data_IF_371352947638
#
_entry.id   IF_371352947638
#
_cell.length_a   1.000
_cell.length_b   1.000
_cell.length_c   1.000
_cell.angle_alpha   90.00
_cell.angle_beta   90.00
_cell.angle_gamma   90.00
#
_symmetry.space_group_name_H-M   'P 1'
#
loop_
_entity.id
_entity.type
_entity.pdbx_description
1 polymer ?
#
# COMPACT_ATOMS: atom_id res chain seq x y z
N UNK A 1 6.95 37.36 -2.49
CA UNK A 1 6.64 36.08 -1.93
C UNK A 1 5.34 35.52 -2.43
N UNK A 2 4.38 36.71 -3.10
CA UNK A 2 3.10 35.57 -3.56
C UNK A 2 3.26 35.10 -4.95
N UNK A 3 4.13 35.65 -6.15
CA UNK A 3 4.63 35.23 -7.35
C UNK A 3 5.09 33.01 -7.31
N UNK A 4 5.70 32.78 -5.93
CA UNK A 4 6.54 31.84 -5.64
C UNK A 4 5.07 30.87 -5.22
N UNK A 5 4.28 31.37 -4.66
CA UNK A 5 3.59 30.57 -3.75
C UNK A 5 2.11 30.14 -4.81
N UNK A 6 1.70 31.08 -5.90
CA UNK A 6 1.53 31.31 -6.95
C UNK A 6 1.80 29.74 -8.02
N UNK A 7 2.87 29.89 -8.35
CA UNK A 7 3.67 28.81 -9.03
C UNK A 7 3.83 27.46 -8.62
N UNK A 8 4.01 27.76 -6.96
CA UNK A 8 3.79 26.52 -7.01
C UNK A 8 2.23 25.42 -6.55
N UNK A 9 1.33 26.69 -6.72
CA UNK A 9 0.30 25.96 -6.38
C UNK A 9 -0.37 25.48 -7.94
N UNK A 10 0.27 25.78 -9.07
CA UNK A 10 -0.17 25.76 -10.54
C UNK A 10 0.47 24.68 -10.65
N UNK A 11 1.82 24.20 -10.25
CA UNK A 11 2.44 22.70 -10.82
C UNK A 11 1.50 21.78 -9.77
N UNK A 12 1.12 21.70 -8.20
CA UNK A 12 0.20 20.89 -8.03
C UNK A 12 -1.09 20.68 -8.60
N UNK A 13 -1.73 21.29 -9.09
CA UNK A 13 -2.97 21.63 -9.46
C UNK A 13 -2.68 20.69 -11.03
N UNK A 14 -1.77 20.84 -11.53
CA UNK A 14 -1.52 20.42 -13.27
C UNK A 14 -0.96 18.80 -12.86
N UNK A 15 -0.10 18.52 -11.51
CA UNK A 15 -0.03 17.09 -10.98
C UNK A 15 -0.88 16.53 -10.40
N UNK A 16 -1.85 17.30 -10.03
CA UNK A 16 -3.34 16.41 -9.43
C UNK A 16 -4.05 16.12 -10.63
N UNK A 17 -4.16 16.56 -12.15
CA UNK A 17 -4.67 16.10 -13.11
C UNK A 17 -4.11 15.20 -13.50
N UNK A 18 -2.88 15.31 -13.60
CA UNK A 18 -1.90 13.84 -14.10
C UNK A 18 -1.88 12.36 -13.46
N UNK A 19 -2.29 12.98 -12.45
CA UNK A 19 -3.12 11.85 -10.94
C UNK A 19 -3.95 11.04 -11.57
N UNK A 20 -5.04 11.89 -11.54
CA UNK A 20 -6.30 11.82 -12.08
C UNK A 20 -6.32 10.35 -13.25
N UNK A 21 -5.94 11.39 -13.89
CA UNK A 21 -5.66 10.22 -15.92
C UNK A 21 -5.32 9.43 -15.61
N UNK A 22 -3.81 9.30 -14.87
CA UNK A 22 -3.39 7.93 -14.35
C UNK A 22 -4.09 6.99 -13.86
N UNK A 23 -4.53 7.40 -12.84
CA UNK A 23 -6.04 6.47 -11.81
C UNK A 23 -6.82 5.92 -13.27
N UNK A 24 -7.34 6.69 -13.65
CA UNK A 24 -8.33 6.40 -14.90
C UNK A 24 -7.64 5.30 -16.15
N UNK A 25 -6.61 5.83 -16.53
CA UNK A 25 -5.73 4.64 -17.10
C UNK A 25 -5.61 3.33 -15.86
N UNK A 26 -5.05 3.47 -15.27
CA UNK A 26 -5.01 1.81 -14.02
C UNK A 26 -6.41 1.58 -13.90
N UNK A 27 -7.19 2.26 -13.71
CA UNK A 27 -8.51 1.20 -13.63
C UNK A 27 -9.34 0.83 -15.25
N UNK A 28 -8.97 1.36 -15.66
CA UNK A 28 -8.88 0.38 -17.34
C UNK A 28 -8.37 -0.64 -17.61
N UNK A 29 -7.08 -0.60 -16.67
CA UNK A 29 -6.15 -1.84 -17.09
C UNK A 29 -4.66 -1.51 -17.99
N UNK A 30 -4.83 0.05 -18.30
CA UNK A 30 -4.04 0.87 -19.52
C UNK A 30 -2.55 0.92 -18.08
N UNK A 31 -2.19 -0.17 -18.07
CA UNK A 31 -0.88 -0.07 -16.55
C UNK A 31 0.44 0.68 -16.98
N UNK A 32 0.88 0.75 -18.90
CA UNK A 32 2.21 1.45 -19.06
C UNK A 32 1.38 3.06 -19.25
N UNK A 33 0.03 2.98 -19.48
CA UNK A 33 -0.13 4.65 -19.65
C UNK A 33 -0.24 5.54 -18.38
N UNK A 34 -0.68 4.49 -17.24
CA UNK A 34 -0.77 5.12 -16.07
C UNK A 34 0.40 5.54 -15.23
N UNK A 35 1.15 4.32 -15.51
CA UNK A 35 2.38 4.49 -14.49
C UNK A 35 3.82 5.44 -15.62
N UNK A 36 3.63 5.83 -16.72
CA UNK A 36 3.95 7.60 -17.78
C UNK A 36 3.68 8.49 -16.83
N UNK A 37 1.94 8.80 -16.46
CA UNK A 37 1.28 9.47 -15.99
C UNK A 37 1.81 10.10 -14.62
N UNK A 38 1.49 8.60 -13.91
CA UNK A 38 2.12 9.14 -12.51
C UNK A 38 3.31 9.33 -12.29
N UNK A 39 4.18 9.07 -12.84
CA UNK A 39 5.22 9.48 -13.00
C UNK A 39 5.91 11.26 -13.87
N UNK A 40 4.73 11.43 -14.82
CA UNK A 40 4.58 12.97 -14.89
C UNK A 40 4.43 13.50 -13.84
N UNK A 41 3.55 13.08 -13.08
CA UNK A 41 2.62 13.77 -11.99
C UNK A 41 3.60 14.16 -11.01
N UNK A 42 4.74 12.90 -10.28
CA UNK A 42 5.77 12.69 -9.54
C UNK A 42 6.79 14.50 -9.91
N UNK A 43 6.71 14.18 -11.51
CA UNK A 43 8.17 15.20 -11.99
C UNK A 43 7.47 16.52 -11.76
N UNK A 44 6.31 16.72 -11.83
CA UNK A 44 5.50 18.07 -11.36
C UNK A 44 6.22 18.43 -10.14
N UNK A 45 5.12 17.44 -9.39
CA UNK A 45 4.88 17.72 -8.02
C UNK A 45 4.89 16.75 -7.12
N UNK A 46 5.93 15.84 -5.98
CA UNK A 46 6.37 14.65 -6.00
C UNK A 46 4.88 14.83 -4.56
N UNK A 47 4.14 13.52 -4.29
CA UNK A 47 3.49 13.36 -3.16
C UNK A 47 3.43 11.74 -3.04
N UNK A 48 2.95 11.57 -1.60
CA UNK A 48 3.10 9.84 -1.32
C UNK A 48 2.44 9.00 -2.27
N UNK A 49 0.77 9.95 -2.57
CA UNK A 49 -0.15 9.59 -3.05
C UNK A 49 0.32 8.88 -4.22
N UNK A 50 0.86 9.72 -4.90
CA UNK A 50 1.36 9.70 -6.74
C UNK A 50 2.53 8.18 -6.53
N UNK A 51 3.63 8.09 -5.57
CA UNK A 51 4.25 6.98 -5.54
C UNK A 51 3.72 5.94 -5.03
N UNK A 52 2.86 5.58 -3.86
CA UNK A 52 1.85 4.86 -3.60
C UNK A 52 1.20 4.24 -4.91
N UNK A 53 0.57 5.14 -5.76
CA UNK A 53 -0.13 4.50 -6.92
C UNK A 53 0.62 4.32 -8.32
N UNK A 54 1.63 4.68 -8.09
CA UNK A 54 2.87 4.36 -9.21
C UNK A 54 3.00 2.80 -8.73
N UNK A 55 3.74 2.83 -7.36
CA UNK A 55 4.27 1.58 -6.83
C UNK A 55 2.74 0.33 -7.01
N UNK A 56 1.69 0.70 -7.06
CA UNK A 56 0.67 -0.38 -6.68
C UNK A 56 0.66 -0.67 -8.54
N UNK A 57 0.86 0.26 -9.58
CA UNK A 57 0.66 0.35 -10.80
C UNK A 57 1.98 -1.07 -11.08
N UNK A 58 3.35 -0.65 -10.79
CA UNK A 58 4.26 -1.30 -10.54
C UNK A 58 4.21 -2.85 -10.10
N UNK A 59 3.21 -3.39 -9.14
CA UNK A 59 2.67 -4.57 -8.69
C UNK A 59 2.00 -5.43 -9.72
N UNK A 60 0.99 -4.37 -10.65
CA UNK A 60 0.24 -5.38 -11.34
C UNK A 60 1.26 -6.26 -12.39
N UNK A 61 2.13 -5.32 -12.90
CA UNK A 61 3.08 -5.12 -13.84
C UNK A 61 3.86 -6.56 -13.36
N UNK A 62 4.03 -6.97 -12.11
CA UNK A 62 4.72 -8.16 -11.33
C UNK A 62 6.34 -7.13 -10.99
N UNK A 63 6.73 -5.89 -10.96
CA UNK A 63 7.90 -5.33 -10.74
C UNK A 63 7.42 -4.42 -9.06
N UNK A 64 7.84 -6.12 -8.35
CA UNK A 64 7.68 -5.91 -6.94
C UNK A 64 8.67 -5.01 -6.39
N UNK A 65 10.11 -5.02 -6.64
CA UNK A 65 10.92 -4.18 -6.51
C UNK A 65 10.72 -2.82 -6.47
N UNK A 66 10.34 -2.93 -7.39
CA UNK A 66 10.46 -1.04 -8.21
C UNK A 66 9.36 -0.51 -7.51
N UNK A 67 8.28 -2.01 -7.26
CA UNK A 67 7.04 -1.30 -6.67
C UNK A 67 7.57 -0.96 -4.99
N UNK A 68 8.37 -1.53 -4.30
CA UNK A 68 9.00 -1.31 -3.32
C UNK A 68 9.33 -0.18 -2.68
N UNK A 69 10.47 -0.11 -3.81
CA UNK A 69 11.14 1.07 -4.46
C UNK A 69 10.36 3.05 -4.53
N UNK A 70 9.02 2.41 -4.67
CA UNK A 70 8.21 3.46 -4.82
C UNK A 70 8.10 3.76 -3.61
N UNK A 71 7.37 3.09 -3.06
CA UNK A 71 6.94 2.98 -1.44
C UNK A 71 7.70 3.65 -0.60
N UNK A 72 8.70 3.66 -0.62
CA UNK A 72 9.75 4.12 0.29
C UNK A 72 9.95 5.36 -0.25
N UNK A 73 9.92 6.03 -1.31
CA UNK A 73 9.72 7.15 -1.70
C UNK A 73 8.99 8.18 -1.16
N UNK A 74 7.26 7.20 -1.51
CA UNK A 74 6.07 8.10 -0.83
C UNK A 74 6.17 7.64 0.75
N UNK A 75 7.35 7.29 1.68
CA UNK A 75 7.29 7.83 3.15
C UNK A 75 8.52 8.61 3.17
N UNK A 76 9.49 8.94 2.12
CA UNK A 76 10.04 9.53 2.28
C UNK A 76 9.43 11.49 1.91
N UNK A 77 8.53 11.44 1.48
CA UNK A 77 7.66 12.70 1.11
C UNK A 77 6.86 12.61 2.49
N UNK A 78 6.01 11.65 2.97
CA UNK A 78 5.31 11.73 4.32
C UNK A 78 5.46 10.67 4.77
N UNK A 79 6.23 10.81 5.57
CA UNK A 79 6.10 9.54 6.78
C UNK A 79 4.93 9.25 7.64
N UNK A 80 4.13 10.08 8.04
CA UNK A 80 2.70 9.34 8.67
C UNK A 80 1.32 9.03 7.60
N UNK A 81 1.58 8.65 6.35
CA UNK A 81 0.82 8.47 5.22
C UNK A 81 1.28 6.63 5.49
N UNK A 82 -0.19 5.94 6.41
CA UNK A 82 0.19 4.55 5.98
C UNK A 82 0.20 3.59 4.85
N UNK A 83 -0.19 3.61 4.20
CA UNK A 83 0.25 3.57 2.85
C UNK A 83 0.74 2.53 2.07
N UNK A 84 2.07 3.52 2.23
CA UNK A 84 3.39 2.47 1.78
C UNK A 84 3.60 1.55 2.51
N UNK A 85 3.18 1.98 4.02
CA UNK A 85 4.14 0.58 4.46
C UNK A 85 3.33 -0.20 4.68
N UNK A 86 1.75 -0.25 4.50
CA UNK A 86 1.22 -1.73 4.17
C UNK A 86 1.68 -2.03 2.99
N UNK A 87 1.55 -1.72 1.56
CA UNK A 87 2.06 -2.21 0.74
C UNK A 87 3.35 -2.87 0.57
N UNK A 88 4.53 -2.12 0.90
CA UNK A 88 5.85 -2.78 1.55
C UNK A 88 5.73 -4.18 1.77
N UNK A 89 4.52 -4.18 2.84
CA UNK A 89 4.31 -5.42 3.89
C UNK A 89 3.89 -6.82 2.95
N UNK A 90 2.66 -5.64 1.88
CA UNK A 90 2.25 -7.07 0.92
C UNK A 90 3.37 -7.78 0.15
N UNK A 91 3.98 -6.32 -0.67
CA UNK A 91 4.59 -7.07 -1.53
C UNK A 91 6.13 -7.99 -1.13
N UNK A 92 6.22 -7.45 0.12
CA UNK A 92 7.52 -8.75 0.51
C UNK A 92 6.51 -9.92 0.90
N UNK A 93 5.58 -10.42 1.25
CA UNK A 93 4.53 -11.85 1.39
C UNK A 93 4.65 -12.18 0.02
N UNK A 94 4.31 -11.52 -0.84
CA UNK A 94 4.30 -11.96 -2.28
C UNK A 94 5.52 -12.26 -2.61
N UNK A 95 7.11 -12.07 -2.35
CA UNK A 95 8.15 -11.95 -2.69
C UNK A 95 8.69 -13.37 -1.94
N UNK A 96 7.74 -13.97 -1.31
CA UNK A 96 8.16 -14.97 -0.05
C UNK A 96 8.98 -14.40 0.80
N UNK A 97 9.24 -13.37 1.16
CA UNK A 97 9.80 -12.38 2.26
C UNK A 97 8.86 -12.12 3.83
N UNK A 98 7.70 -13.01 4.88
CA UNK A 98 6.84 -12.63 5.51
C UNK A 98 7.31 -12.36 6.80
N UNK A 99 8.77 -12.55 7.17
CA UNK A 99 9.33 -12.35 8.20
C UNK A 99 10.16 -10.63 8.17
N UNK A 100 10.04 -10.21 7.07
CA UNK A 100 10.72 -9.24 6.63
C UNK A 100 9.84 -7.99 6.37
N UNK A 101 8.40 -8.66 5.98
CA UNK A 101 7.05 -7.65 6.42
C UNK A 101 6.24 -7.19 7.29
N UNK A 102 6.59 -7.94 8.33
CA UNK A 102 5.97 -7.62 9.68
C UNK A 102 6.36 -6.48 10.28
N UNK A 103 7.66 -5.97 10.54
CA UNK A 103 7.82 -4.03 10.50
C UNK A 103 7.29 -3.76 9.97
N UNK A 104 7.08 -3.85 8.64
CA UNK A 104 6.42 -2.50 7.81
C UNK A 104 5.23 -2.31 7.70
N UNK A 105 4.32 -3.45 8.58
CA UNK A 105 3.16 -3.51 8.36
C UNK A 105 2.43 -3.32 10.18
N UNK A 106 3.64 -3.53 11.15
CA UNK A 106 3.33 -2.39 12.32
C UNK A 106 3.80 -0.94 12.55
N UNK A 107 4.38 -0.83 11.59
CA UNK A 107 4.80 0.58 10.84
C UNK A 107 3.42 1.63 10.45
N UNK A 108 2.68 0.88 9.64
CA UNK A 108 1.37 0.90 8.54
C UNK A 108 0.24 1.11 9.73
N UNK A 109 0.12 -0.19 10.96
CA UNK A 109 -0.69 0.27 12.25
C UNK A 109 -0.34 1.46 13.29
N UNK A 110 0.42 2.01 13.12
CA UNK A 110 1.35 3.08 13.81
C UNK A 110 1.36 4.30 13.28
N UNK A 111 0.81 4.56 12.08
CA UNK A 111 0.75 5.77 11.07
C UNK A 111 -0.42 6.92 11.42
N UNK A 112 -0.24 7.86 11.44
CA UNK A 112 -0.93 8.44 11.83
C UNK A 112 -1.94 9.08 10.53
N UNK A 113 -2.00 8.94 9.78
CA UNK A 113 -2.64 9.29 8.52
C UNK A 113 -2.95 8.15 7.75
N UNK A 114 -3.67 6.93 8.31
CA UNK A 114 -4.35 6.12 7.63
C UNK A 114 -5.73 5.42 8.06
N UNK A 115 -6.40 5.15 7.25
CA UNK A 115 -7.98 4.91 7.76
C UNK A 115 -8.06 3.22 7.55
N UNK A 116 -7.44 2.34 6.87
CA UNK A 116 -8.10 1.57 6.68
C UNK A 116 -6.99 0.09 7.41
N UNK A 117 -7.38 0.52 8.89
CA UNK A 117 -6.32 -0.75 9.37
C UNK A 117 -6.74 -2.15 9.42
N UNK A 118 -7.87 -2.04 8.86
CA UNK A 118 -7.94 -3.88 8.83
C UNK A 118 -6.99 -4.75 7.66
N UNK A 119 -6.59 -4.11 6.62
CA UNK A 119 -5.61 -3.79 5.60
C UNK A 119 -4.17 -4.42 6.42
N UNK A 120 -3.44 -4.19 6.57
CA UNK A 120 -2.48 -4.23 7.55
C UNK A 120 -2.71 -5.34 8.55
N UNK A 121 -3.75 -5.38 9.56
CA UNK A 121 -3.87 -6.38 10.37
C UNK A 121 -4.17 -8.02 9.65
N UNK A 122 -4.84 -7.81 8.64
CA UNK A 122 -4.85 -8.95 7.40
C UNK A 122 -3.42 -9.65 7.04
N UNK A 123 -2.57 -8.42 6.44
CA UNK A 123 -1.14 -8.48 5.98
C UNK A 123 -0.64 -9.46 6.83
N UNK A 124 -0.57 -8.72 8.37
CA UNK A 124 0.34 -9.30 9.38
C UNK A 124 -0.36 -10.96 9.50
N UNK A 125 -1.65 -11.48 9.72
CA UNK A 125 -2.04 -12.34 9.71
C UNK A 125 -1.37 -13.45 8.62
N UNK A 126 -1.27 -13.00 7.24
CA UNK A 126 -0.97 -13.46 6.22
C UNK A 126 0.58 -13.74 6.16
N UNK A 127 1.30 -13.05 6.88
CA UNK A 127 3.22 -12.91 6.88
C UNK A 127 3.09 -14.33 8.14
N UNK A 128 1.94 -14.47 9.24
CA UNK A 128 2.64 -15.13 10.21
C UNK A 128 1.39 -16.64 9.90
N UNK A 129 0.49 -16.28 8.61
CA UNK A 129 -0.18 -17.94 8.37
C UNK A 129 1.67 -18.41 7.58
N UNK A 130 2.51 -17.67 6.40
CA UNK A 130 3.28 -17.78 5.62
C UNK A 130 4.50 -18.55 6.28
N UNK A 131 4.60 -18.49 7.85
CA UNK A 131 6.12 -18.90 8.62
C UNK A 131 5.08 -19.92 9.44
N UNK A 132 3.70 -20.48 9.09
CA UNK A 132 3.64 -21.37 10.14
C UNK A 132 3.22 -21.33 11.78
N UNK A 133 2.67 -20.24 11.53
CA UNK A 133 2.51 -19.47 13.47
C UNK A 133 0.73 -19.46 13.22
N UNK A 134 0.12 -20.10 13.11
CA UNK A 134 -1.04 -20.13 13.11
C UNK A 134 -2.02 -19.07 13.71
N UNK A 135 -1.82 -19.43 15.30
CA UNK A 135 -2.56 -18.58 16.35
C UNK A 135 -1.91 -17.52 16.23
N UNK A 136 -1.41 -16.71 16.05
CA UNK A 136 -0.57 -15.05 15.71
C UNK A 136 -1.23 -14.94 14.31
N UNK A 137 -1.60 -15.93 13.94
CA UNK A 137 -2.08 -15.32 12.32
C UNK A 137 -4.02 -14.92 12.50
N UNK A 138 -4.49 -16.29 13.32
CA UNK A 138 -5.53 -16.56 13.25
C UNK A 138 -6.09 -14.69 14.18
N UNK A 139 -5.18 -14.27 15.44
CA UNK A 139 -5.59 -13.12 16.17
C UNK A 139 -5.44 -11.91 15.38
N UNK A 140 -4.53 -12.28 14.53
CA UNK A 140 -4.92 -10.89 13.32
C UNK A 140 -5.44 -10.80 12.48
N UNK A 141 -6.45 -12.25 12.02
CA UNK A 141 -7.46 -11.68 11.36
C UNK A 141 -8.44 -11.50 12.14
N UNK A 142 -8.44 -11.65 13.33
CA UNK A 142 -9.86 -11.52 14.15
C UNK A 142 -9.58 -9.55 14.20
N UNK A 143 -8.20 -9.15 14.19
CA UNK A 143 -8.09 -7.80 14.53
C UNK A 143 -8.62 -7.22 13.28
N UNK A 144 -8.29 -7.92 12.27
CA UNK A 144 -9.10 -7.23 11.14
C UNK A 144 -10.33 -7.01 10.84
N UNK A 145 -11.02 -8.56 10.73
CA UNK A 145 -12.38 -8.63 11.13
C UNK A 145 -13.53 -7.46 12.14
N UNK A 146 -12.52 -7.09 13.35
CA UNK A 146 -12.92 -6.46 14.27
C UNK A 146 -13.32 -5.16 14.51
N UNK A 147 -12.80 -4.37 12.90
CA UNK A 147 -12.35 -3.03 12.51
C UNK A 147 -13.29 -3.19 10.87
N UNK A 148 -13.47 -4.40 9.98
CA UNK A 148 -13.74 -4.74 8.90
C UNK A 148 -14.78 -6.21 9.03
N UNK A 149 -16.13 -6.50 9.56
CA UNK A 149 -16.26 -7.37 9.94
C UNK A 149 -16.81 -8.11 8.60
N UNK A 150 -17.18 -7.48 7.60
CA UNK A 150 -17.60 -8.38 6.27
C UNK A 150 -16.36 -8.58 5.44
N UNK A 151 -14.82 -8.48 5.53
CA UNK A 151 -14.11 -8.47 4.75
C UNK A 151 -13.60 -9.86 4.36
N UNK A 152 -14.37 -10.29 3.42
CA UNK A 152 -14.56 -11.53 3.10
C UNK A 152 -12.58 -12.37 2.56
N UNK A 153 -11.67 -11.30 2.49
CA UNK A 153 -10.56 -12.14 2.73
C UNK A 153 -10.17 -12.82 4.19
N UNK A 154 -9.96 -11.59 5.22
CA UNK A 154 -9.94 -12.28 6.50
C UNK A 154 -10.74 -13.20 7.00
N UNK A 155 -12.27 -13.61 6.68
CA UNK A 155 -13.00 -14.84 7.24
C UNK A 155 -12.44 -15.91 6.30
N UNK A 156 -12.27 -16.12 5.26
CA UNK A 156 -11.40 -17.18 4.40
C UNK A 156 -10.52 -17.44 5.22
N UNK A 157 -9.21 -16.74 5.44
CA UNK A 157 -8.09 -16.65 5.77
C UNK A 157 -8.27 -17.19 7.64
N UNK A 158 -8.77 -16.67 8.45
CA UNK A 158 -9.33 -17.07 9.37
C UNK A 158 -9.59 -18.59 9.69
N UNK A 159 -10.77 -18.84 8.91
CA UNK A 159 -11.19 -20.63 8.65
C UNK A 159 -10.32 -21.25 8.51
N UNK A 160 -9.40 -20.92 7.22
CA UNK A 160 -8.13 -21.82 7.08
C UNK A 160 -7.27 -21.72 8.07
N UNK A 161 -6.57 -20.75 9.03
CA UNK A 161 -5.68 -20.95 9.93
C UNK A 161 -6.27 -21.66 11.41
N UNK A 162 -7.66 -21.78 11.44
CA UNK A 162 -8.06 -22.14 12.80
C UNK A 162 -8.03 -23.64 12.61
N UNK A 163 -8.29 -24.49 11.02
CA UNK A 163 -8.14 -25.68 10.69
C UNK A 163 -7.17 -26.09 10.84
N UNK A 164 -5.62 -25.46 11.16
CA UNK A 164 -4.25 -25.52 11.17
C UNK A 164 -3.96 -25.31 12.59
N UNK A 165 -4.43 -24.89 13.25
CA UNK A 165 -4.35 -24.88 15.18
C UNK A 165 -4.46 -26.48 15.70
N UNK A 166 -3.40 -27.09 15.85
CA UNK A 166 -4.00 -28.03 16.62
C UNK A 166 -3.00 -28.55 18.06
#
# INVERSE_FOLDING_TARGET
MDGDRSSRNALLDRALRLFQQAYEHQMSGELDEAAALYEASIGLFPTAEAHTFLAWTYSFQGRLDEAILECRKAIDVDPEFGNPYNDIGAYLIEQGKPGEAVPWLERALRAARYESYHFPWYNLGRAHASMDCYGRALECFRQALSIAPEYGPALEAARSARLKIH
#
